data_IF_880121526422
#
_entry.id   IF_880121526422
#
_cell.length_a   1.000
_cell.length_b   1.000
_cell.length_c   1.000
_cell.angle_alpha   90.00
_cell.angle_beta   90.00
_cell.angle_gamma   90.00
#
_symmetry.space_group_name_H-M   'P 1'
#
loop_
_entity.id
_entity.type
_entity.pdbx_description
1 polymer ?
#
# COMPACT_ATOMS: atom_id res chain seq x y z
N UNK A 1 -20.62 -13.56 -0.57
CA UNK A 1 -19.28 -13.35 -0.51
C UNK A 1 -19.32 -12.31 0.38
N UNK A 2 -18.64 -12.61 1.55
CA UNK A 2 -18.15 -11.71 2.86
C UNK A 2 -17.44 -11.26 2.59
N UNK A 3 -17.46 -9.90 2.71
CA UNK A 3 -16.02 -9.06 2.90
C UNK A 3 -15.03 -9.57 3.89
N UNK A 4 -13.83 -9.79 3.82
CA UNK A 4 -12.83 -10.07 4.62
C UNK A 4 -11.83 -9.02 4.70
N UNK A 5 -11.60 -8.37 5.67
CA UNK A 5 -10.49 -7.04 6.09
C UNK A 5 -9.37 -7.93 6.14
N UNK A 6 -8.25 -7.68 5.71
CA UNK A 6 -6.55 -8.54 5.85
C UNK A 6 -6.00 -7.30 5.71
N UNK A 7 -4.59 -7.66 6.16
CA UNK A 7 -3.56 -6.62 6.80
C UNK A 7 -2.20 -7.00 5.84
N UNK A 8 -1.42 -5.95 6.22
CA UNK A 8 -0.13 -6.37 5.17
C UNK A 8 1.07 -5.59 5.71
N UNK A 9 2.01 -6.50 6.07
CA UNK A 9 3.18 -5.29 6.92
C UNK A 9 4.29 -5.97 6.34
N UNK A 10 5.30 -5.07 5.67
CA UNK A 10 6.14 -5.42 5.30
C UNK A 10 7.75 -4.13 5.20
N UNK A 11 8.65 -4.24 4.45
CA UNK A 11 9.36 -2.73 4.29
C UNK A 11 9.73 -3.41 2.89
N UNK A 12 9.62 -1.76 2.15
CA UNK A 12 10.18 -1.98 1.21
C UNK A 12 11.31 -0.44 0.90
N UNK A 13 12.33 -1.67 -0.11
CA UNK A 13 13.76 -0.27 0.00
C UNK A 13 13.35 0.37 -1.60
N UNK A 14 13.34 1.44 -1.45
CA UNK A 14 13.23 2.44 -2.62
C UNK A 14 14.43 2.10 -3.49
N UNK A 15 13.53 2.04 -5.01
CA UNK A 15 14.65 2.45 -6.03
C UNK A 15 15.34 3.40 -6.34
N UNK A 16 15.03 4.56 -5.92
CA UNK A 16 16.09 5.84 -6.18
C UNK A 16 16.00 6.32 -4.51
N UNK A 17 17.48 6.55 -4.81
CA UNK A 17 17.65 6.76 -2.72
C UNK A 17 18.36 5.74 -1.80
N UNK A 18 17.70 4.58 -2.00
CA UNK A 18 17.95 3.27 -1.42
C UNK A 18 17.36 3.66 0.07
N UNK A 19 16.65 4.36 -0.03
CA UNK A 19 15.89 4.53 1.51
C UNK A 19 14.86 3.23 2.00
N UNK A 20 14.87 3.16 3.53
CA UNK A 20 14.23 1.91 3.98
C UNK A 20 12.73 2.68 3.98
N UNK A 21 11.31 2.22 3.86
CA UNK A 21 9.93 2.17 4.32
C UNK A 21 9.62 1.00 5.22
N UNK A 22 9.08 0.99 6.16
CA UNK A 22 7.75 0.25 6.73
C UNK A 22 6.70 0.54 6.53
N UNK A 23 5.82 -0.60 6.09
CA UNK A 23 4.59 -0.23 5.97
C UNK A 23 3.74 -0.63 7.09
N UNK A 24 2.54 0.08 6.79
CA UNK A 24 1.56 -1.28 7.80
C UNK A 24 0.00 -0.98 6.86
N UNK A 25 -0.64 -1.92 6.18
CA UNK A 25 -1.74 -1.83 5.16
C UNK A 25 -2.79 -2.46 5.86
N UNK A 26 -3.87 -1.81 5.27
CA UNK A 26 -5.11 -2.74 5.65
C UNK A 26 -5.89 -2.89 4.06
N UNK A 27 -6.24 -3.42 3.95
CA UNK A 27 -7.81 -3.60 2.75
C UNK A 27 -8.72 -4.81 3.34
N UNK A 28 -9.94 -4.58 2.33
CA UNK A 28 -11.24 -5.15 2.56
C UNK A 28 -11.22 -5.71 1.09
N UNK A 29 -11.42 -7.32 0.98
CA UNK A 29 -11.79 -7.96 -0.45
C UNK A 29 -13.19 -7.82 -0.57
N UNK A 30 -13.38 -8.24 -2.55
CA UNK A 30 -14.99 -7.66 -2.79
C UNK A 30 -14.79 -7.28 -3.79
N UNK A 31 -15.42 -7.10 -4.78
CA UNK A 31 -15.45 -6.31 -6.13
C UNK A 31 -15.09 -5.25 -6.39
N UNK A 32 -15.14 -4.03 -4.94
CA UNK A 32 -14.61 -3.12 -5.11
C UNK A 32 -13.84 -3.15 -3.50
N UNK A 33 -12.61 -2.68 -3.68
CA UNK A 33 -11.69 -3.14 -2.16
C UNK A 33 -11.09 -1.19 -2.07
N UNK A 34 -11.30 -1.39 -1.19
CA UNK A 34 -10.34 -0.13 -0.81
C UNK A 34 -9.35 -0.39 0.28
N UNK A 35 -8.17 0.34 0.37
CA UNK A 35 -6.85 0.23 1.13
C UNK A 35 -6.39 1.39 1.46
N UNK A 36 -5.83 1.63 2.75
CA UNK A 36 -4.75 2.08 3.32
C UNK A 36 -3.88 1.60 4.26
N UNK A 37 -2.45 2.44 3.60
CA UNK A 37 -1.58 2.38 4.35
C UNK A 37 -0.64 3.17 5.61
N UNK A 38 -0.03 2.91 6.41
CA UNK A 38 0.42 3.84 7.34
C UNK A 38 2.08 3.72 6.83
N UNK A 39 2.85 4.40 6.16
CA UNK A 39 3.63 4.48 5.68
C UNK A 39 5.25 4.83 7.24
N UNK A 40 6.20 4.36 7.35
CA UNK A 40 7.28 4.89 8.26
C UNK A 40 8.31 5.13 7.57
N UNK A 41 9.58 5.63 7.97
CA UNK A 41 10.60 5.73 7.94
C UNK A 41 11.31 6.14 9.53
N UNK A 42 12.46 5.21 9.19
CA UNK A 42 12.86 4.87 11.22
C UNK A 42 11.84 4.92 12.06
N UNK A 43 10.86 4.63 12.05
CA UNK A 43 10.10 4.60 13.23
C UNK A 43 9.21 5.85 13.14
N UNK A 44 9.37 6.50 11.66
CA UNK A 44 8.57 8.07 12.15
C UNK A 44 7.70 8.41 10.93
N UNK A 45 6.28 8.38 11.26
CA UNK A 45 5.31 8.28 10.04
C UNK A 45 5.27 9.18 9.31
N UNK A 46 5.93 8.49 7.68
CA UNK A 46 6.08 9.99 6.62
C UNK A 46 4.66 10.18 6.13
N UNK A 47 3.35 9.24 5.57
CA UNK A 47 2.56 9.22 5.03
C UNK A 47 1.41 8.16 5.05
N UNK A 48 0.04 8.36 4.44
CA UNK A 48 -0.86 7.52 5.24
C UNK A 48 -1.56 7.09 3.57
N UNK A 49 -1.16 7.09 2.35
CA UNK A 49 -1.69 6.85 1.23
C UNK A 49 -2.35 5.79 1.00
N UNK A 50 -3.76 5.81 0.31
CA UNK A 50 -5.17 5.56 0.55
C UNK A 50 -6.16 5.13 -0.99
N UNK A 51 -5.89 4.50 -1.07
CA UNK A 51 -7.33 4.38 -2.59
C UNK A 51 -8.51 2.97 -2.87
N UNK A 52 -8.82 2.99 -4.12
CA UNK A 52 -10.01 1.91 -4.15
C UNK A 52 -9.70 1.13 -5.81
N UNK A 53 -9.77 0.44 -5.62
CA UNK A 53 -9.78 -0.75 -6.86
C UNK A 53 -11.09 -0.71 -7.10
N UNK A 54 -11.72 -0.32 -8.30
CA UNK A 54 -13.05 -1.06 -8.73
C UNK A 54 -13.03 -2.03 -9.77
N UNK A 55 -14.22 -2.72 -9.96
CA UNK A 55 -14.27 -3.93 -10.93
C UNK A 55 -13.09 -5.08 -10.70
N UNK A 56 -13.05 -5.20 -9.32
CA UNK A 56 -11.57 -6.42 -8.74
C UNK A 56 -12.55 -7.75 -9.08
N UNK A 57 -11.47 -8.47 -10.32
CA UNK A 57 -11.64 -9.63 -10.57
C UNK A 57 -10.88 -10.85 -10.08
N UNK A 58 -9.64 -9.92 -9.30
CA UNK A 58 -8.19 -10.69 -9.20
C UNK A 58 -8.59 -12.00 -7.79
N UNK A 59 -8.23 -12.90 -8.19
CA UNK A 59 -7.78 -13.81 -6.96
C UNK A 59 -7.40 -13.35 -5.63
N UNK A 60 -7.39 -13.87 -4.25
CA UNK A 60 -6.72 -13.22 -3.42
C UNK A 60 -5.52 -12.92 -3.30
N UNK A 61 -4.22 -13.84 -4.18
CA UNK A 61 -3.08 -13.76 -4.42
C UNK A 61 -2.93 -12.53 -5.18
N UNK A 62 -3.30 -12.64 -6.23
CA UNK A 62 -3.15 -11.53 -7.35
C UNK A 62 -3.36 -9.80 -6.78
N UNK A 63 -4.55 -10.21 -5.73
CA UNK A 63 -5.09 -9.14 -4.92
C UNK A 63 -4.24 -8.35 -3.64
N UNK A 64 -3.28 -9.48 -3.63
CA UNK A 64 -2.46 -8.59 -2.13
C UNK A 64 -1.30 -8.21 -3.04
N UNK A 65 -0.66 -8.88 -4.34
CA UNK A 65 0.72 -8.54 -4.71
C UNK A 65 0.01 -7.08 -5.16
N UNK A 66 -1.33 -6.58 -5.84
CA UNK A 66 -1.26 -5.78 -6.71
C UNK A 66 -1.45 -4.26 -5.59
N UNK A 67 -2.36 -4.77 -4.45
CA UNK A 67 -2.01 -3.92 -3.07
C UNK A 67 -0.68 -3.21 -2.84
N UNK A 68 -0.13 -4.38 -2.18
CA UNK A 68 1.82 -3.97 -2.23
C UNK A 68 2.30 -3.21 -3.50
N UNK A 69 1.75 -3.61 -4.74
CA UNK A 69 2.57 -2.61 -5.68
C UNK A 69 1.88 -1.17 -5.77
N UNK A 70 0.87 -1.09 -5.93
CA UNK A 70 0.09 -0.09 -5.18
C UNK A 70 0.85 1.12 -3.91
N UNK A 71 1.16 0.46 -2.92
CA UNK A 71 1.67 1.30 -2.14
C UNK A 71 3.11 1.51 -2.40
N UNK A 72 4.00 0.97 -2.81
CA UNK A 72 4.98 0.71 -3.12
C UNK A 72 5.42 2.08 -4.10
N UNK A 73 4.58 1.98 -5.23
CA UNK A 73 4.15 3.28 -6.34
C UNK A 73 3.74 4.23 -5.00
N UNK A 74 3.00 4.73 -4.56
CA UNK A 74 2.84 5.30 -3.45
C UNK A 74 4.65 6.03 -2.80
N UNK A 75 4.80 4.91 -2.14
CA UNK A 75 5.81 5.72 -1.28
C UNK A 75 6.83 6.22 -2.14
N UNK A 76 7.15 5.47 -4.05
CA UNK A 76 8.16 6.69 -4.44
C UNK A 76 7.35 7.78 -4.87
N UNK A 77 5.95 8.03 -5.22
CA UNK A 77 5.64 9.31 -5.32
C UNK A 77 5.80 10.43 -4.20
N UNK A 78 6.23 9.88 -2.71
CA UNK A 78 6.31 10.56 -1.46
C UNK A 78 7.47 11.80 -1.68
N UNK A 79 8.15 11.33 -2.89
CA UNK A 79 9.15 12.59 -3.02
C UNK A 79 8.58 13.54 -4.82
N UNK A 80 8.67 14.94 -3.98
CA UNK A 80 7.86 16.08 -5.35
C UNK A 80 7.06 16.99 -4.91
N UNK A 81 6.57 16.91 -3.26
CA UNK A 81 5.77 18.23 -3.44
C UNK A 81 7.08 18.94 -2.18
N UNK A 82 7.83 19.36 -2.81
CA UNK A 82 9.09 20.59 -2.41
C UNK A 82 9.31 21.67 -3.82
N UNK A 83 8.11 22.68 -3.44
CA UNK A 83 8.37 23.78 -4.09
C UNK A 83 7.71 24.97 -3.19
#
# INVERSE_FOLDING_TARGET
>A
MDAQSRSIKDIYTRKVGGEKYQYDATYTSGQRVEWNARVYQDGVLKGSPSGVVSDNLLDADALHQSIVTLIEVAIEGMQGIKE
#
